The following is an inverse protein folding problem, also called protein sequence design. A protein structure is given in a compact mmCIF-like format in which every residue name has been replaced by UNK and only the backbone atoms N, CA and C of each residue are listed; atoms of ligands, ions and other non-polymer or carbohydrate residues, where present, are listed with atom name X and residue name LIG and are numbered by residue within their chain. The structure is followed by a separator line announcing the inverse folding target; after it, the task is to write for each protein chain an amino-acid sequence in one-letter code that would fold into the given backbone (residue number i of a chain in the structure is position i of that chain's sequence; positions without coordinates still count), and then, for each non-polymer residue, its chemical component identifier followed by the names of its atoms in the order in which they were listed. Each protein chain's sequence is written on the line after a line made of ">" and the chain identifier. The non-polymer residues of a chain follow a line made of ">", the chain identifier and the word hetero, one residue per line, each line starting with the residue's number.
data_IF_890137031558
#
_entry.id   IF_890137031558
#
_cell.length_a   1.000
_cell.length_b   1.000
_cell.length_c   1.000
_cell.angle_alpha   90.00
_cell.angle_beta   90.00
_cell.angle_gamma   90.00
#
_symmetry.space_group_name_H-M   'P 1'
#
loop_
_entity.id
_entity.type
_entity.pdbx_description
1 polymer ?
#
# COMPACT_ATOMS: atom_id res chain seq x y z
N UNK A 1 27.90 -46.31 38.03
CA UNK A 1 27.55 -45.02 37.92
C UNK A 1 27.70 -44.93 36.47
N UNK A 2 26.45 -44.96 35.12
CA UNK A 2 26.58 -44.55 33.94
C UNK A 2 26.52 -43.54 33.66
N UNK A 3 27.09 -42.24 33.13
CA UNK A 3 26.53 -40.73 32.68
C UNK A 3 25.92 -41.57 31.20
N UNK A 4 24.92 -41.38 31.04
CA UNK A 4 24.48 -40.88 29.16
C UNK A 4 24.54 -39.98 29.19
N UNK A 5 25.51 -39.55 27.93
CA UNK A 5 25.56 -38.21 26.99
C UNK A 5 24.19 -38.22 26.73
N UNK A 6 23.15 -37.54 26.59
CA UNK A 6 22.17 -36.99 25.45
C UNK A 6 23.29 -35.66 24.61
N UNK A 7 23.40 -36.01 23.03
CA UNK A 7 23.96 -35.21 21.90
C UNK A 7 22.35 -34.87 21.78
N UNK A 8 22.26 -33.57 22.16
CA UNK A 8 20.57 -32.73 21.36
C UNK A 8 21.31 -32.15 19.89
N UNK A 9 20.47 -32.94 19.22
CA UNK A 9 20.74 -32.65 17.75
C UNK A 9 20.01 -31.25 17.30
N UNK A 10 20.50 -30.16 16.37
CA UNK A 10 19.52 -29.38 16.28
C UNK A 10 18.65 -29.28 15.12
N UNK A 11 17.90 -29.12 15.54
CA UNK A 11 16.09 -28.93 14.90
C UNK A 11 16.63 -28.11 13.48
N UNK A 12 16.47 -28.54 12.36
CA UNK A 12 16.77 -27.92 10.84
C UNK A 12 15.54 -27.58 10.39
N UNK A 13 15.05 -26.41 10.72
CA UNK A 13 13.75 -26.00 10.49
C UNK A 13 13.93 -25.71 9.25
N UNK A 14 13.47 -26.65 7.66
CA UNK A 14 14.02 -26.56 6.46
C UNK A 14 12.91 -25.44 5.99
N UNK A 15 13.32 -23.77 5.81
CA UNK A 15 12.19 -23.09 6.02
C UNK A 15 11.69 -23.63 4.24
N UNK A 16 10.22 -23.79 4.18
CA UNK A 16 9.63 -24.54 2.80
C UNK A 16 9.43 -22.95 2.20
N UNK A 17 10.25 -23.00 0.50
CA UNK A 17 10.18 -21.61 -0.08
C UNK A 17 8.87 -21.15 -0.72
N UNK A 18 8.71 -19.68 -0.21
CA UNK A 18 7.48 -19.36 -1.18
C UNK A 18 7.01 -20.05 -2.19
N UNK A 19 5.79 -20.07 -2.16
CA UNK A 19 5.43 -20.55 -3.72
C UNK A 19 5.53 -19.62 -4.92
N UNK A 20 6.16 -19.91 -6.00
CA UNK A 20 6.16 -18.62 -7.01
C UNK A 20 5.24 -18.36 -8.09
N UNK A 21 4.50 -17.18 -8.35
CA UNK A 21 3.54 -17.12 -9.41
C UNK A 21 4.32 -17.45 -10.51
N UNK A 22 3.48 -17.41 -11.75
CA UNK A 22 3.90 -17.69 -13.12
C UNK A 22 3.79 -15.99 -14.04
N UNK A 23 3.20 -15.44 -12.76
CA UNK A 23 2.70 -14.12 -13.09
C UNK A 23 2.32 -13.03 -11.97
N UNK A 24 3.02 -12.03 -12.24
CA UNK A 24 2.44 -10.96 -10.17
C UNK A 24 2.73 -9.68 -10.78
N UNK A 25 1.52 -9.18 -10.52
CA UNK A 25 1.67 -7.31 -10.82
C UNK A 25 1.67 -7.02 -9.33
N UNK A 26 2.56 -6.08 -9.16
CA UNK A 26 2.88 -5.60 -7.46
C UNK A 26 2.38 -4.12 -7.61
N UNK A 27 2.08 -3.47 -8.75
CA UNK A 27 1.38 -2.16 -8.53
C UNK A 27 2.60 -0.94 -8.04
N UNK A 28 3.66 -1.59 -7.94
CA UNK A 28 4.39 -0.87 -7.30
C UNK A 28 5.89 0.21 -8.03
N UNK A 29 5.21 0.13 -9.38
CA UNK A 29 6.05 0.93 -10.07
C UNK A 29 5.40 2.11 -10.85
N UNK A 30 5.63 3.02 -11.37
CA UNK A 30 5.30 4.13 -12.25
C UNK A 30 6.13 3.45 -13.64
N UNK A 31 5.76 2.68 -13.88
CA UNK A 31 6.40 2.25 -15.19
C UNK A 31 5.79 2.97 -16.43
N UNK A 32 5.20 3.59 -16.40
CA UNK A 32 4.72 4.70 -17.41
C UNK A 32 3.18 3.39 -17.77
N UNK A 33 3.35 3.41 -19.54
CA UNK A 33 2.61 3.29 -20.43
C UNK A 33 2.03 1.72 -20.42
N UNK A 34 2.77 0.95 -19.14
CA UNK A 34 2.78 -0.41 -18.67
C UNK A 34 2.32 -0.93 -17.35
N UNK A 35 1.86 -1.66 -17.42
CA UNK A 35 1.90 -2.91 -15.51
C UNK A 35 2.64 -4.10 -15.74
N UNK A 36 3.98 -4.43 -15.16
CA UNK A 36 4.88 -4.57 -15.20
C UNK A 36 4.83 -6.42 -14.41
N UNK A 37 5.23 -7.06 -15.56
CA UNK A 37 4.73 -8.49 -14.15
C UNK A 37 5.93 -8.92 -14.12
N UNK A 38 6.41 -8.84 -12.68
CA UNK A 38 7.39 -9.07 -11.81
C UNK A 38 7.59 -10.42 -11.31
N UNK A 39 6.90 -11.06 -11.84
CA UNK A 39 6.96 -12.55 -11.82
C UNK A 39 8.70 -13.14 -11.88
N UNK A 40 8.79 -12.92 -12.55
CA UNK A 40 10.62 -13.17 -13.05
C UNK A 40 10.39 -14.55 -14.07
N UNK A 41 9.44 -14.64 -14.60
CA UNK A 41 9.35 -15.92 -15.55
C UNK A 41 9.05 -15.61 -16.95
N UNK A 42 10.04 -15.66 -17.73
CA UNK A 42 10.36 -15.32 -19.00
C UNK A 42 8.80 -16.44 -19.80
N UNK A 43 8.22 -15.50 -21.39
CA UNK A 43 8.37 -14.11 -21.65
C UNK A 43 7.13 -13.48 -20.18
N UNK A 44 7.72 -12.28 -19.79
CA UNK A 44 6.88 -11.36 -19.02
C UNK A 44 5.72 -11.25 -19.55
N UNK A 45 4.39 -11.58 -18.94
CA UNK A 45 2.99 -11.02 -19.10
C UNK A 45 2.43 -9.54 -18.93
N UNK A 46 3.41 -8.57 -19.10
CA UNK A 46 3.47 -7.02 -19.13
C UNK A 46 1.89 -7.20 -19.61
N UNK A 47 0.97 -5.83 -18.84
CA UNK A 47 -0.51 -5.14 -19.51
C UNK A 47 -0.08 -4.16 -20.00
N UNK A 48 -0.48 -3.49 -20.97
CA UNK A 48 -0.49 -2.15 -21.91
C UNK A 48 -1.75 -1.43 -20.81
N UNK A 49 -1.35 -0.59 -21.05
CA UNK A 49 -2.01 0.67 -20.03
C UNK A 49 -2.87 1.48 -21.30
N UNK A 50 -3.95 1.77 -22.21
CA UNK A 50 -4.46 2.42 -22.92
C UNK A 50 -4.85 3.55 -22.53
N UNK A 51 -5.50 3.99 -21.37
CA UNK A 51 -6.26 4.75 -20.90
C UNK A 51 -5.58 5.73 -19.65
N UNK A 52 -4.37 6.52 -19.73
CA UNK A 52 -3.80 6.34 -17.95
C UNK A 52 -4.40 7.70 -17.24
N UNK A 53 -5.50 8.32 -17.81
CA UNK A 53 -6.49 9.04 -17.39
C UNK A 53 -7.54 8.52 -16.69
N UNK A 54 -8.02 7.03 -17.19
CA UNK A 54 -8.59 6.39 -16.35
C UNK A 54 -8.14 5.61 -15.19
N UNK A 55 -6.92 6.17 -14.98
CA UNK A 55 -6.37 5.36 -13.65
C UNK A 55 -5.77 6.27 -12.74
N UNK A 56 -5.48 6.01 -11.13
CA UNK A 56 -5.24 6.53 -10.23
C UNK A 56 -3.75 5.73 -9.56
N UNK A 57 -2.49 5.97 -9.78
CA UNK A 57 -1.27 5.42 -9.27
C UNK A 57 -1.03 5.57 -7.79
N UNK A 58 -1.03 5.12 -7.05
CA UNK A 58 -0.21 5.22 -5.74
C UNK A 58 0.89 4.54 -5.89
N UNK A 59 1.80 4.52 -4.69
CA UNK A 59 2.80 3.21 -4.03
C UNK A 59 1.76 2.15 -3.71
N UNK A 60 2.16 1.14 -4.57
CA UNK A 60 1.66 -0.51 -4.62
C UNK A 60 0.34 -0.60 -4.67
N UNK A 61 -0.32 0.54 -5.01
CA UNK A 61 -2.00 0.54 -5.79
C UNK A 61 -2.39 1.05 -7.28
N UNK A 62 -3.31 0.77 -7.68
CA UNK A 62 -3.39 1.42 -9.23
C UNK A 62 -5.66 1.29 -8.83
N UNK A 63 -5.51 2.41 -8.90
CA UNK A 63 -7.30 2.34 -8.51
C UNK A 63 -7.63 2.57 -10.48
N UNK A 64 -9.18 2.22 -10.76
CA UNK A 64 -9.89 2.32 -11.69
C UNK A 64 -10.89 3.51 -11.80
N UNK A 65 -10.64 4.17 -12.09
CA UNK A 65 -11.17 5.84 -12.34
C UNK A 65 -12.69 5.09 -13.13
N UNK A 66 -12.74 4.93 -13.73
CA UNK A 66 -13.33 4.55 -15.15
C UNK A 66 -13.23 3.42 -15.77
N UNK A 67 -14.10 2.94 -16.61
CA UNK A 67 -13.61 1.85 -17.37
C UNK A 67 -12.70 1.79 -18.31
N UNK A 68 -12.01 1.10 -17.90
CA UNK A 68 -10.84 0.69 -18.61
C UNK A 68 -9.73 -0.69 -19.17
N UNK A 69 -9.53 -1.11 -20.26
CA UNK A 69 -9.00 -2.35 -20.24
C UNK A 69 -7.62 -2.17 -19.64
N UNK A 70 -6.99 -3.25 -19.29
CA UNK A 70 -5.46 -3.21 -18.60
C UNK A 70 -5.55 -4.67 -18.99
N UNK A 71 -4.20 -5.08 -20.63
CA UNK A 71 -4.09 -6.55 -21.27
C UNK A 71 -3.08 -6.37 -21.54
N UNK A 72 -2.13 -7.71 -22.11
CA UNK A 72 -1.09 -8.20 -22.55
C UNK A 72 -1.16 -7.93 -24.10
N UNK A 73 0.01 -7.14 -24.33
CA UNK A 73 0.13 -7.17 -25.96
C UNK A 73 -0.42 -8.74 -26.90
N UNK A 74 0.63 -9.61 -26.28
CA UNK A 74 0.05 -11.12 -26.89
C UNK A 74 0.02 -11.85 -26.23
N UNK A 75 -0.54 -13.22 -26.50
CA UNK A 75 -1.21 -14.32 -25.26
C UNK A 75 -0.26 -14.50 -24.52
N UNK A 76 -0.49 -15.09 -23.18
CA UNK A 76 0.61 -15.01 -21.59
C UNK A 76 0.87 -16.78 -22.18
N UNK A 77 1.86 -17.35 -23.18
CA UNK A 77 2.02 -18.53 -23.81
C UNK A 77 2.37 -19.28 -22.47
N UNK A 78 3.33 -18.61 -21.43
CA UNK A 78 4.26 -19.31 -20.09
C UNK A 78 3.19 -20.07 -19.42
N UNK A 79 2.00 -18.50 -19.48
CA UNK A 79 0.87 -18.96 -18.03
C UNK A 79 -0.56 -20.27 -18.29
N UNK A 80 -0.56 -19.88 -19.60
CA UNK A 80 -1.48 -21.22 -20.68
C UNK A 80 -1.03 -22.31 -20.35
N UNK A 81 0.54 -22.56 -20.69
CA UNK A 81 1.08 -24.27 -20.86
C UNK A 81 1.19 -24.40 -19.89
N UNK A 82 1.46 -23.43 -18.57
CA UNK A 82 2.13 -24.10 -17.73
C UNK A 82 0.71 -24.69 -16.73
N UNK A 83 -0.56 -24.33 -16.92
CA UNK A 83 -1.70 -24.33 -16.45
C UNK A 83 -2.24 -25.85 -16.81
N UNK A 84 -1.78 -25.78 -18.76
CA UNK A 84 -2.53 -26.91 -19.42
C UNK A 84 -1.55 -27.91 -18.69
N UNK A 85 -0.14 -27.97 -18.75
CA UNK A 85 0.28 -28.93 -17.89
C UNK A 85 -0.02 -29.46 -16.45
N UNK A 86 0.31 -28.47 -16.30
CA UNK A 86 -0.43 -29.10 -14.24
C UNK A 86 -1.68 -29.40 -14.14
N UNK A 87 -2.17 -28.59 -14.75
CA UNK A 87 -4.41 -28.65 -14.40
C UNK A 87 -4.56 -28.33 -13.67
N UNK A 88 -4.41 -27.27 -12.99
CA UNK A 88 -3.90 -26.75 -11.50
C UNK A 88 -4.05 -24.95 -11.98
N UNK A 89 -4.46 -24.49 -10.75
CA UNK A 89 -4.67 -22.59 -10.83
C UNK A 89 -4.57 -22.76 -9.59
N UNK A 90 -3.97 -21.33 -9.34
CA UNK A 90 -4.61 -20.48 -7.74
C UNK A 90 -4.49 -19.02 -8.69
N UNK A 91 -5.60 -17.78 -9.12
CA UNK A 91 -5.19 -16.50 -9.22
C UNK A 91 -5.64 -15.85 -7.73
N UNK A 92 -4.92 -15.13 -7.01
CA UNK A 92 -4.92 -14.91 -5.75
C UNK A 92 -4.90 -12.64 -6.11
N UNK A 93 -6.00 -12.28 -5.71
CA UNK A 93 -5.77 -10.36 -5.77
C UNK A 93 -6.16 -10.01 -4.63
N UNK A 94 -5.23 -8.74 -4.08
CA UNK A 94 -5.31 -7.67 -3.09
C UNK A 94 -6.19 -6.72 -3.94
N UNK A 95 -7.54 -6.54 -3.50
CA UNK A 95 -8.22 -5.53 -4.48
C UNK A 95 -8.90 -4.30 -3.35
N UNK A 96 -9.29 -3.61 -3.69
CA UNK A 96 -10.71 -2.77 -3.03
C UNK A 96 -11.71 -2.09 -4.27
N UNK A 97 -13.34 -3.03 -3.99
CA UNK A 97 -14.00 -2.69 -4.78
C UNK A 97 -14.55 -1.69 -4.53
N UNK A 98 -14.91 -1.01 -5.87
CA UNK A 98 -15.18 0.48 -6.12
C UNK A 98 -16.85 1.06 -5.22
N UNK A 99 -17.79 -0.65 -5.70
CA UNK A 99 -19.04 -0.08 -5.57
C UNK A 99 -19.50 -2.15 -5.23
N UNK A 100 -21.00 -1.94 -5.09
CA UNK A 100 -21.48 -3.66 -4.89
C UNK A 100 -22.51 -3.59 -6.62
N UNK A 101 -22.79 -2.68 -7.04
CA UNK A 101 -23.46 -3.33 -8.15
C UNK A 101 -22.85 -3.78 -9.21
N UNK A 102 -21.48 -3.83 -9.70
CA UNK A 102 -20.67 -4.16 -10.78
C UNK A 102 -21.25 -5.64 -11.33
N UNK A 103 -21.31 -5.86 -12.51
CA UNK A 103 -22.17 -7.39 -12.62
C UNK A 103 -21.64 -7.97 -13.70
N UNK A 104 -21.84 -9.63 -14.14
CA UNK A 104 -21.60 -9.93 -15.66
C UNK A 104 -20.71 -11.50 -15.93
N UNK A 105 -19.97 -11.60 -14.72
CA UNK A 105 -19.35 -10.93 -13.64
C UNK A 105 -18.21 -10.01 -14.20
N UNK A 106 -18.23 -8.60 -13.45
CA UNK A 106 -17.23 -7.77 -13.78
C UNK A 106 -15.96 -8.19 -13.66
N UNK A 107 -14.55 -8.01 -14.65
CA UNK A 107 -13.45 -8.32 -14.70
C UNK A 107 -12.53 -8.06 -13.75
N UNK A 108 -12.15 -9.00 -13.13
CA UNK A 108 -10.56 -8.65 -12.23
C UNK A 108 -9.39 -8.85 -12.72
N UNK A 109 -10.06 -10.24 -13.06
CA UNK A 109 -8.35 -11.05 -13.64
C UNK A 109 -9.16 -11.91 -15.02
N UNK A 110 -8.89 -11.95 -16.11
CA UNK A 110 -9.79 -12.77 -17.17
C UNK A 110 -8.43 -13.35 -17.97
N UNK A 111 -8.50 -14.73 -18.73
CA UNK A 111 -7.92 -15.10 -19.92
C UNK A 111 -8.85 -15.09 -20.44
N UNK A 112 -9.28 -14.90 -21.71
CA UNK A 112 -10.03 -15.00 -22.54
C UNK A 112 -10.15 -14.01 -24.11
N UNK A 113 -10.90 -14.47 -25.02
CA UNK A 113 -11.26 -13.80 -26.19
C UNK A 113 -12.25 -12.60 -26.08
N UNK A 114 -13.78 -12.94 -25.42
CA UNK A 114 -14.79 -11.91 -25.08
C UNK A 114 -15.63 -12.67 -24.10
N UNK A 115 -16.70 -11.62 -23.69
CA UNK A 115 -17.76 -12.12 -22.75
C UNK A 115 -18.20 -13.29 -22.38
N UNK A 116 -18.50 -14.51 -23.55
CA UNK A 116 -18.47 -15.66 -24.26
C UNK A 116 -17.78 -16.92 -24.33
N UNK A 117 -16.38 -16.58 -24.30
CA UNK A 117 -15.15 -17.13 -24.32
C UNK A 117 -14.03 -17.16 -23.47
N UNK A 118 -13.87 -18.33 -22.96
CA UNK A 118 -12.53 -17.95 -22.21
C UNK A 118 -11.86 -18.87 -21.10
N UNK A 119 -10.53 -19.11 -21.44
CA UNK A 119 -10.34 -19.86 -20.51
C UNK A 119 -10.34 -19.92 -18.85
N UNK A 120 -10.67 -18.71 -18.56
CA UNK A 120 -10.35 -18.41 -16.93
C UNK A 120 -11.37 -17.03 -16.58
N UNK A 121 -11.96 -16.84 -15.49
CA UNK A 121 -12.35 -15.63 -15.33
C UNK A 121 -12.20 -15.77 -13.28
N UNK A 122 -11.97 -14.97 -12.94
CA UNK A 122 -12.12 -14.41 -11.52
C UNK A 122 -12.82 -12.75 -11.72
N UNK A 123 -13.98 -12.76 -11.06
CA UNK A 123 -14.90 -11.44 -11.22
C UNK A 123 -16.02 -10.89 -10.19
N UNK A 124 -16.40 -9.81 -10.36
CA UNK A 124 -17.78 -9.73 -9.50
C UNK A 124 -18.96 -9.41 -10.04
N UNK A 125 -20.15 -10.57 -9.39
CA UNK A 125 -21.19 -10.42 -9.44
C UNK A 125 -21.54 -9.78 -8.85
N UNK A 126 -22.47 -8.44 -8.72
CA UNK A 126 -23.32 -7.49 -7.53
C UNK A 126 -22.54 -7.96 -7.13
N UNK A 127 -22.83 -8.62 -5.41
CA UNK A 127 -22.43 -8.92 -3.90
C UNK A 127 -21.74 -9.97 -4.13
N UNK A 128 -21.53 -10.79 -5.09
CA UNK A 128 -20.30 -12.06 -4.91
C UNK A 128 -19.55 -12.12 -5.57
N UNK A 129 -18.34 -12.64 -5.51
CA UNK A 129 -17.16 -13.03 -6.33
C UNK A 129 -17.67 -13.66 -7.17
N UNK A 130 -17.18 -14.29 -8.51
CA UNK A 130 -17.77 -14.99 -9.26
C UNK A 130 -16.00 -15.71 -10.34
N UNK A 131 -16.30 -17.19 -9.98
CA UNK A 131 -14.90 -17.34 -10.64
C UNK A 131 -15.71 -19.19 -12.22
N UNK A 132 -15.25 -18.37 -13.42
CA UNK A 132 -15.14 -19.89 -14.43
C UNK A 132 -13.70 -20.49 -14.82
N UNK A 133 -13.67 -21.39 -15.04
CA UNK A 133 -12.33 -22.03 -15.28
C UNK A 133 -12.97 -23.29 -16.41
N UNK A 134 -12.53 -23.08 -17.35
CA UNK A 134 -12.76 -24.12 -18.53
C UNK A 134 -12.18 -25.48 -18.80
N UNK A 135 -12.48 -26.39 -19.03
CA UNK A 135 -12.13 -27.32 -19.14
C UNK A 135 -12.88 -28.44 -20.66
N UNK A 136 -12.44 -29.39 -20.70
CA UNK A 136 -12.68 -30.34 -21.63
C UNK A 136 -14.44 -30.73 -21.85
N UNK A 137 -14.40 -30.73 -19.88
CA UNK A 137 -16.31 -30.70 -19.75
C UNK A 137 -17.14 -29.63 -19.50
N UNK A 138 -16.39 -28.43 -19.29
CA UNK A 138 -16.69 -26.79 -19.15
C UNK A 138 -17.30 -26.85 -20.59
N UNK A 139 -18.19 -26.12 -21.21
CA UNK A 139 -18.42 -25.43 -22.67
C UNK A 139 -17.42 -24.03 -22.49
N UNK A 140 -17.41 -23.66 -23.55
CA UNK A 140 -16.25 -22.37 -24.06
C UNK A 140 -16.55 -21.38 -23.43
N UNK A 141 -17.22 -21.51 -22.23
CA UNK A 141 -17.54 -20.21 -21.74
C UNK A 141 -17.25 -20.72 -19.98
N UNK A 142 -16.55 -21.71 -19.84
CA UNK A 142 -15.86 -22.16 -18.48
C UNK A 142 -17.11 -22.25 -17.35
N UNK A 143 -18.53 -22.54 -18.04
CA UNK A 143 -19.63 -22.89 -17.07
C UNK A 143 -19.60 -24.13 -16.58
N UNK A 144 -20.57 -24.08 -15.20
CA UNK A 144 -20.86 -23.69 -14.68
C UNK A 144 -19.80 -22.77 -13.61
N UNK A 145 -20.82 -21.78 -13.33
CA UNK A 145 -19.30 -20.51 -12.31
C UNK A 145 -19.34 -21.46 -10.81
N UNK A 146 -18.04 -20.85 -9.84
CA UNK A 146 -18.36 -21.20 -8.35
C UNK A 146 -18.03 -19.43 -8.21
N UNK A 147 -19.15 -19.19 -7.21
CA UNK A 147 -19.24 -18.12 -6.74
C UNK A 147 -19.00 -18.17 -5.01
N UNK A 148 -18.36 -17.01 -4.55
CA UNK A 148 -17.69 -16.80 -3.34
C UNK A 148 -18.90 -16.44 -2.19
N UNK A 149 -18.36 -15.90 -1.06
CA UNK A 149 -19.32 -14.78 -0.17
C UNK A 149 -19.13 -13.48 -0.77
N UNK A 150 -19.44 -12.53 0.69
CA UNK A 150 -20.27 -11.46 -0.02
C UNK A 150 -19.25 -10.68 -0.40
N UNK A 151 -19.20 -9.60 -1.18
CA UNK A 151 -18.40 -8.42 -1.44
C UNK A 151 -18.69 -7.35 -0.78
N UNK A 152 -17.54 -6.87 -0.04
CA UNK A 152 -17.30 -5.41 0.30
C UNK A 152 -16.38 -4.31 -0.24
N UNK A 153 -16.72 -3.29 0.49
CA UNK A 153 -15.39 -2.07 -0.55
C UNK A 153 -14.50 -1.51 0.34
N UNK A 154 -14.25 -2.90 0.98
CA UNK A 154 -12.82 -2.44 2.00
C UNK A 154 -12.10 -3.72 1.13
N UNK A 155 -10.79 -3.40 1.11
CA UNK A 155 -9.49 -4.22 0.62
C UNK A 155 -9.24 -5.71 1.35
N UNK A 156 -9.89 -6.50 0.25
CA UNK A 156 -9.92 -7.73 0.52
C UNK A 156 -8.74 -8.86 -0.44
N UNK A 157 -8.65 -9.78 0.34
CA UNK A 157 -7.97 -10.86 -0.61
C UNK A 157 -8.78 -11.57 -1.06
N UNK A 158 -8.77 -11.67 -2.25
CA UNK A 158 -9.76 -12.88 -3.15
C UNK A 158 -9.10 -14.19 -3.83
N UNK A 159 -9.15 -14.97 -3.57
CA UNK A 159 -8.59 -16.24 -4.17
C UNK A 159 -9.20 -17.27 -4.80
N UNK A 160 -9.37 -17.45 -5.86
CA UNK A 160 -9.37 -19.05 -6.90
C UNK A 160 -8.68 -20.02 -6.84
N UNK A 161 -8.91 -20.68 -6.54
CA UNK A 161 -7.91 -22.21 -6.49
C UNK A 161 -8.88 -23.34 -7.31
N UNK A 162 -7.78 -24.07 -8.34
CA UNK A 162 -8.65 -25.26 -9.10
C UNK A 162 -7.34 -26.52 -8.86
N UNK A 163 -7.25 -27.05 -8.01
CA UNK A 163 -6.72 -28.56 -8.09
C UNK A 163 -6.53 -29.49 -9.32
N UNK A 164 -5.55 -30.16 -9.09
CA UNK A 164 -5.64 -31.26 -9.80
C UNK A 164 -6.43 -32.41 -10.01
N UNK A 165 -7.41 -32.35 -9.18
CA UNK A 165 -8.19 -33.14 -8.70
C UNK A 165 -9.77 -32.79 -9.32
N UNK A 166 -9.69 -31.03 -10.12
CA UNK A 166 -10.58 -30.35 -10.36
C UNK A 166 -11.59 -29.55 -9.38
N UNK A 167 -11.00 -29.82 -8.28
CA UNK A 167 -11.95 -29.17 -6.74
C UNK A 167 -11.31 -27.94 -6.89
N UNK A 168 -12.36 -26.64 -7.22
CA UNK A 168 -12.26 -25.25 -7.64
C UNK A 168 -13.08 -24.97 -5.62
N UNK A 169 -11.72 -24.03 -5.53
CA UNK A 169 -12.16 -23.05 -3.99
C UNK A 169 -11.89 -21.50 -4.23
N UNK A 170 -12.95 -21.34 -3.74
CA UNK A 170 -13.20 -19.33 -3.53
C UNK A 170 -12.75 -19.49 -2.09
N UNK A 171 -11.63 -18.05 -1.94
CA UNK A 171 -11.08 -17.83 0.01
C UNK A 171 -11.65 -16.27 -0.44
N UNK A 172 -12.21 -15.51 0.52
CA UNK A 172 -12.01 -14.35 1.17
C UNK A 172 -10.76 -14.34 2.59
N UNK A 173 -10.15 -13.69 2.51
CA UNK A 173 -9.44 -13.20 3.55
C UNK A 173 -8.52 -14.26 4.08
N UNK A 174 -8.10 -15.38 3.60
CA UNK A 174 -7.61 -16.27 3.90
C UNK A 174 -8.69 -17.66 4.31
N UNK A 175 -10.14 -16.81 4.29
CA UNK A 175 -10.82 -18.29 4.53
C UNK A 175 -11.74 -18.70 3.56
N UNK A 176 -12.14 -19.83 3.41
CA UNK A 176 -12.68 -21.02 2.32
C UNK A 176 -14.34 -20.76 2.38
N UNK A 177 -14.82 -19.58 1.02
CA UNK A 177 -16.20 -19.17 1.23
C UNK A 177 -17.09 -20.20 0.08
N UNK A 178 -16.60 -20.84 -0.74
CA UNK A 178 -17.08 -21.52 -1.40
C UNK A 178 -16.26 -22.92 -2.37
N UNK A 179 -17.19 -23.87 -2.80
CA UNK A 179 -16.46 -24.67 -3.29
C UNK A 179 -17.31 -25.20 -4.47
N UNK A 180 -16.63 -25.57 -5.84
CA UNK A 180 -17.30 -26.42 -6.77
C UNK A 180 -16.18 -27.24 -7.42
N UNK A 181 -17.19 -28.76 -8.40
CA UNK A 181 -16.13 -29.23 -9.17
C UNK A 181 -16.24 -28.81 -10.66
N UNK A 182 -14.70 -28.57 -11.38
CA UNK A 182 -14.32 -28.38 -12.31
C UNK A 182 -13.47 -29.35 -13.11
N UNK A 183 -14.60 -30.23 -13.67
CA UNK A 183 -13.90 -31.89 -13.83
C UNK A 183 -13.43 -31.96 -15.32
N UNK A 184 -12.55 -32.75 -15.24
CA UNK A 184 -11.61 -33.01 -16.49
C UNK A 184 -10.37 -32.03 -16.69
N UNK A 185 -9.33 -32.36 -17.53
CA UNK A 185 -8.23 -31.29 -17.92
C UNK A 185 -8.48 -30.20 -18.43
N UNK A 186 -7.85 -28.92 -18.61
CA UNK A 186 -7.67 -27.39 -19.16
C UNK A 186 -7.03 -27.61 -20.37
N UNK A 187 -7.22 -29.17 -20.75
CA UNK A 187 -6.07 -28.95 -22.31
C UNK A 187 -6.86 -28.35 -23.72
N UNK A 188 -8.01 -27.85 -23.53
CA UNK A 188 -8.72 -27.40 -24.58
C UNK A 188 -9.09 -25.70 -24.13
N UNK A 189 -7.85 -25.41 -23.22
CA UNK A 189 -7.75 -24.04 -23.39
C UNK A 189 -7.65 -23.12 -24.53
N UNK A 190 -7.58 -22.34 -24.58
CA UNK A 190 -7.52 -21.41 -26.17
C UNK A 190 -5.83 -20.95 -26.01
N UNK A 191 -4.99 -21.29 -27.10
CA UNK A 191 -3.47 -20.28 -26.65
C UNK A 191 -3.47 -19.20 -27.18
N UNK A 192 -4.79 -18.43 -27.71
CA UNK A 192 -4.47 -17.26 -28.35
C UNK A 192 -4.91 -16.36 -27.36
N UNK A 193 -5.63 -16.93 -26.47
CA UNK A 193 -6.76 -15.83 -25.35
C UNK A 193 -5.17 -15.03 -24.63
N UNK A 194 -5.58 -13.56 -24.50
CA UNK A 194 -5.22 -12.80 -23.53
C UNK A 194 -5.34 -12.30 -22.18
N UNK A 195 -4.90 -12.30 -21.47
CA UNK A 195 -4.50 -11.57 -20.07
C UNK A 195 -5.33 -10.53 -20.23
N UNK A 196 -6.45 -10.45 -19.04
CA UNK A 196 -6.77 -8.56 -19.07
C UNK A 196 -6.67 -8.38 -17.21
N UNK A 197 -6.92 -7.70 -17.17
CA UNK A 197 -7.39 -7.21 -15.57
C UNK A 197 -8.28 -5.57 -15.84
N UNK A 198 -9.17 -5.52 -14.76
CA UNK A 198 -10.05 -4.40 -14.87
C UNK A 198 -11.68 -4.33 -15.94
N UNK A 199 -11.43 -5.31 -16.86
CA UNK A 199 -12.32 -5.65 -17.71
C UNK A 199 -12.11 -6.71 -18.71
N UNK A 200 -13.42 -6.47 -19.14
CA UNK A 200 -13.08 -7.71 -20.52
C UNK A 200 -12.45 -7.39 -22.05
N UNK A 201 -11.62 -8.08 -22.95
CA UNK A 201 -11.40 -7.98 -24.04
C UNK A 201 -12.43 -6.88 -24.93
N UNK A 202 -13.57 -7.48 -24.59
CA UNK A 202 -14.55 -6.88 -25.87
C UNK A 202 -15.06 -5.69 -25.13
N UNK A 203 -14.75 -5.07 -24.14
CA UNK A 203 -14.97 -3.96 -23.19
C UNK A 203 -16.21 -3.77 -22.18
N UNK A 204 -16.69 -4.15 -22.27
CA UNK A 204 -18.26 -4.43 -21.78
C UNK A 204 -18.64 -5.12 -20.40
N UNK A 205 -17.63 -5.96 -19.46
CA UNK A 205 -17.96 -5.51 -18.31
C UNK A 205 -16.69 -5.54 -17.24
N UNK A 206 -16.66 -3.98 -17.03
CA UNK A 206 -16.12 -3.55 -16.66
C UNK A 206 -15.80 -3.95 -14.94
N UNK A 207 -14.67 -3.72 -14.38
CA UNK A 207 -14.37 -3.37 -13.03
C UNK A 207 -14.17 -2.33 -12.56
N UNK A 208 -14.27 -1.92 -11.72
CA UNK A 208 -14.14 -0.51 -10.92
C UNK A 208 -13.53 -0.65 -9.86
N UNK A 209 -12.60 -0.13 -9.19
CA UNK A 209 -12.00 -0.55 -7.76
C UNK A 209 -10.46 -0.11 -8.15
N UNK A 210 -9.50 -0.67 -6.73
CA UNK A 210 -7.90 -0.79 -6.65
C UNK A 210 -7.81 -2.04 -6.55
N UNK A 211 -6.80 -2.00 -7.47
CA UNK A 211 -5.93 -2.83 -7.16
C UNK A 211 -4.63 -2.93 -6.40
N UNK A 212 -4.22 -3.98 -5.87
CA UNK A 212 -2.95 -3.73 -4.38
C UNK A 212 -1.97 -4.63 -5.33
N UNK A 213 -2.68 -5.92 -5.57
CA UNK A 213 -1.24 -7.15 -6.02
C UNK A 213 -2.16 -7.91 -7.06
N UNK A 214 -1.71 -8.46 -8.08
CA UNK A 214 -2.72 -9.78 -8.66
C UNK A 214 -1.12 -11.08 -8.46
N UNK A 215 -1.58 -11.97 -8.50
CA UNK A 215 -0.64 -12.88 -8.65
C UNK A 215 -1.40 -14.47 -9.08
N UNK A 216 -0.95 -15.10 -10.00
CA UNK A 216 -1.50 -16.38 -10.58
C UNK A 216 -0.52 -17.36 -10.58
N UNK A 217 -0.70 -18.31 -10.04
CA UNK A 217 -0.20 -19.58 -9.99
C UNK A 217 -0.26 -20.87 -11.19
N UNK A 218 0.48 -21.55 -11.15
CA UNK A 218 -0.03 -22.93 -12.31
C UNK A 218 0.20 -24.40 -11.68
N UNK A 219 -0.45 -24.19 -9.86
CA UNK A 219 -0.71 -24.84 -8.95
C UNK A 219 -2.08 -24.85 -8.13
N UNK A 220 -2.85 -25.16 -7.62
CA UNK A 220 -3.27 -24.57 -6.41
C UNK A 220 -2.73 -24.73 -5.11
N UNK A 221 -2.67 -23.41 -4.59
CA UNK A 221 -1.74 -23.44 -2.90
C UNK A 221 -2.75 -24.34 -2.29
N UNK A 222 -2.32 -24.62 -1.44
CA UNK A 222 -2.91 -25.03 -0.22
C UNK A 222 -3.65 -23.88 0.67
N UNK A 223 -4.58 -24.31 1.90
CA UNK A 223 -5.16 -23.49 2.43
C UNK A 223 -3.93 -22.92 3.51
N UNK A 224 -2.80 -23.50 3.60
CA UNK A 224 -1.98 -22.98 4.84
C UNK A 224 -0.96 -21.57 3.87
N UNK A 225 -1.02 -21.91 2.93
CA UNK A 225 -0.41 -20.96 1.96
C UNK A 225 -0.95 -19.63 1.59
N UNK A 226 -2.17 -19.93 1.73
CA UNK A 226 -3.13 -18.86 1.27
C UNK A 226 -3.66 -18.14 2.70
N UNK A 227 -3.66 -18.56 3.59
CA UNK A 227 -3.49 -18.14 5.35
C UNK A 227 -2.13 -17.01 5.32
N UNK A 228 -1.20 -17.76 5.34
CA UNK A 228 -0.12 -17.15 5.19
C UNK A 228 0.22 -15.71 4.49
N UNK A 229 -0.33 -15.89 2.96
CA UNK A 229 -0.51 -14.96 1.72
C UNK A 229 -1.48 -13.60 2.62
N UNK A 230 -2.43 -14.19 3.86
CA UNK A 230 -3.55 -13.16 3.79
C UNK A 230 -2.52 -12.68 4.64
N UNK A 231 -2.35 -13.24 5.30
CA UNK A 231 -1.06 -12.57 6.93
C UNK A 231 -0.09 -11.62 6.11
N UNK A 232 0.70 -12.32 5.55
CA UNK A 232 1.54 -10.95 4.57
C UNK A 232 1.03 -9.84 3.81
N UNK A 233 -0.09 -10.00 3.31
CA UNK A 233 -0.90 -8.98 2.65
C UNK A 233 -1.20 -8.14 3.88
N UNK A 234 -1.51 -8.02 4.80
CA UNK A 234 -1.97 -7.05 6.10
C UNK A 234 -0.80 -7.20 6.88
N UNK A 235 0.64 -7.36 6.75
CA UNK A 235 1.55 -6.67 7.30
C UNK A 235 2.31 -5.30 6.33
N UNK A 236 2.47 -4.07 7.18
CA UNK A 236 3.70 -3.21 6.48
C UNK A 236 4.11 -3.53 5.34
N UNK A 237 4.07 -3.00 3.73
CA UNK A 237 5.24 -3.44 3.17
C UNK A 237 6.50 -3.20 3.42
N UNK A 238 7.49 -4.55 3.07
CA UNK A 238 8.56 -4.13 3.58
C UNK A 238 9.79 -3.29 2.81
N UNK A 239 9.81 -1.86 3.54
CA UNK A 239 11.23 -1.32 2.67
C UNK A 239 12.01 -2.30 1.37
N UNK A 240 11.48 -1.97 0.00
CA UNK A 240 12.74 -2.43 -0.96
C UNK A 240 13.96 -1.78 -0.85
N UNK A 241 14.32 -0.81 -0.54
CA UNK A 241 15.76 -0.02 0.04
C UNK A 241 15.96 0.55 1.04
N UNK A 242 17.20 0.53 2.07
CA UNK A 242 17.19 1.79 2.48
C UNK A 242 16.54 2.81 2.71
N UNK A 243 17.29 3.45 1.49
CA UNK A 243 16.13 4.62 1.47
C UNK A 243 15.05 5.04 1.80
N UNK A 244 14.02 4.01 1.41
CA UNK A 244 12.30 3.61 1.16
C UNK A 244 12.21 3.72 2.97
N UNK A 245 13.16 2.25 3.73
CA UNK A 245 13.18 1.96 5.43
C UNK A 245 13.79 3.34 5.93
N UNK A 246 14.42 4.76 5.47
CA UNK A 246 14.87 5.86 6.04
C UNK A 246 14.26 6.65 6.21
N UNK A 247 13.22 6.85 4.52
CA UNK A 247 11.75 7.55 4.64
C UNK A 247 10.74 6.88 5.43
N UNK A 248 10.33 5.80 5.81
CA UNK A 248 9.31 5.19 6.68
C UNK A 248 9.57 5.95 8.15
N UNK A 249 11.16 5.54 8.30
CA UNK A 249 11.38 6.05 9.72
C UNK A 249 11.12 7.22 9.76
N UNK A 250 11.84 8.14 9.19
CA UNK A 250 11.98 9.50 9.00
C UNK A 250 10.00 10.16 9.50
N UNK A 251 9.02 9.66 8.45
CA UNK A 251 7.45 10.23 8.82
C UNK A 251 6.97 10.03 9.73
N UNK A 252 7.14 8.54 10.04
CA UNK A 252 6.24 8.05 11.52
C UNK A 252 7.27 8.22 12.88
N UNK A 253 8.79 8.57 12.91
CA UNK A 253 9.37 8.14 14.29
C UNK A 253 10.43 9.08 14.46
N UNK A 254 11.10 9.44 13.24
CA UNK A 254 12.18 10.55 13.46
C UNK A 254 11.91 12.38 13.63
N UNK A 255 10.57 12.52 12.80
CA UNK A 255 10.41 13.63 12.54
C UNK A 255 9.20 13.85 13.76
N UNK A 256 8.64 13.65 14.69
CA UNK A 256 8.35 13.57 15.48
C UNK A 256 9.03 13.38 16.70
N UNK A 257 9.93 12.53 16.91
CA UNK A 257 11.13 13.01 17.94
C UNK A 257 11.62 14.14 18.04
N UNK A 258 12.32 14.55 16.54
CA UNK A 258 13.10 16.17 16.32
C UNK A 258 12.04 17.13 17.29
N UNK A 259 10.20 16.74 16.05
CA UNK A 259 9.50 17.84 16.50
C UNK A 259 9.71 17.76 18.15
N UNK A 260 9.36 16.71 19.09
CA UNK A 260 9.07 16.85 20.84
C UNK A 260 10.37 17.39 21.31
N UNK A 261 11.18 16.75 21.19
CA UNK A 261 12.65 16.52 22.22
C UNK A 261 13.96 17.60 21.23
N UNK A 262 13.32 17.98 20.29
CA UNK A 262 14.90 18.72 19.59
C UNK A 262 14.33 19.94 19.40
N UNK A 263 13.48 20.05 19.06
CA UNK A 263 12.71 21.74 18.43
C UNK A 263 12.47 22.96 19.75
N UNK A 264 12.62 22.20 20.95
CA UNK A 264 12.41 23.27 21.60
C UNK A 264 13.73 24.63 21.97
N UNK A 265 14.32 23.54 21.54
CA UNK A 265 15.92 24.30 21.38
C UNK A 265 17.11 24.45 20.43
N UNK A 266 16.66 23.52 19.48
CA UNK A 266 17.67 23.31 18.22
C UNK A 266 16.79 23.73 17.00
N UNK A 267 16.14 25.27 17.38
CA UNK A 267 14.82 25.46 16.27
C UNK A 267 15.70 26.93 15.39
N UNK A 268 15.15 27.55 14.64
CA UNK A 268 15.56 28.74 13.67
C UNK A 268 15.37 30.14 15.11
N UNK A 269 14.47 29.60 15.81
CA UNK A 269 14.50 30.94 16.65
C UNK A 269 15.64 30.94 17.83
N UNK A 270 15.68 29.65 18.47
CA UNK A 270 16.23 29.46 19.73
C UNK A 270 18.07 29.18 19.58
N UNK A 271 18.37 28.39 18.31
CA UNK A 271 19.46 28.20 17.41
C UNK A 271 20.59 27.50 18.55
N UNK A 272 20.38 26.76 19.85
CA UNK A 272 21.35 26.71 20.81
C UNK A 272 22.47 25.85 20.38
N UNK A 273 23.80 26.33 20.52
CA UNK A 273 24.87 25.71 20.17
C UNK A 273 25.02 25.98 18.62
N UNK A 274 24.56 26.73 18.25
CA UNK A 274 24.69 27.19 16.62
C UNK A 274 24.05 26.27 15.83
N UNK A 275 23.26 25.71 15.87
CA UNK A 275 22.43 24.10 15.66
C UNK A 275 20.67 24.69 15.45
N UNK A 276 20.40 24.30 14.39
CA UNK A 276 18.88 24.47 13.83
C UNK A 276 18.54 22.91 13.31
N UNK A 277 17.84 21.96 13.48
CA UNK A 277 17.06 20.83 13.06
C UNK A 277 15.49 21.21 12.64
N UNK A 278 15.45 22.38 12.60
CA UNK A 278 13.84 22.74 12.19
C UNK A 278 13.47 22.47 10.36
N UNK A 279 14.40 22.63 9.82
CA UNK A 279 14.75 22.64 8.40
C UNK A 279 15.91 21.46 7.82
N UNK A 280 15.65 20.76 6.39
CA UNK A 280 16.65 19.88 6.11
C UNK A 280 17.87 20.14 5.80
N UNK A 281 18.12 21.80 5.00
CA UNK A 281 18.93 22.48 4.71
C UNK A 281 19.90 22.94 6.10
N UNK A 282 19.46 23.12 6.99
CA UNK A 282 20.37 23.09 7.87
C UNK A 282 20.86 22.43 9.15
N UNK A 283 19.63 21.00 9.01
CA UNK A 283 19.92 20.19 9.70
C UNK A 283 21.19 19.41 8.69
N UNK A 284 21.78 19.13 7.74
CA UNK A 284 22.69 18.70 6.72
C UNK A 284 23.62 19.35 6.18
N UNK A 285 23.84 20.83 7.09
CA UNK A 285 24.85 21.78 7.29
C UNK A 285 26.28 21.11 7.08
N UNK A 286 26.89 20.80 7.95
CA UNK A 286 27.51 20.55 8.41
C UNK A 286 27.39 19.34 8.52
N UNK A 287 28.38 17.92 7.85
CA UNK A 287 28.20 16.36 7.51
C UNK A 287 28.58 15.28 8.66
N UNK A 288 29.06 16.65 10.13
CA UNK A 288 29.67 15.48 11.03
C UNK A 288 28.38 15.55 11.78
N UNK A 289 27.22 16.74 12.21
CA UNK A 289 26.29 16.51 12.71
C UNK A 289 25.05 15.32 12.58
N UNK A 290 24.66 14.95 11.28
CA UNK A 290 24.12 14.03 10.61
C UNK A 290 24.60 13.57 9.90
N UNK A 291 25.25 12.34 10.10
CA UNK A 291 26.44 11.57 8.88
C UNK A 291 25.35 10.32 8.14
N UNK A 292 24.84 10.53 7.10
CA UNK A 292 23.98 9.34 6.92
C UNK A 292 24.98 8.45 6.38
N UNK A 293 24.34 6.50 6.86
CA UNK A 293 24.61 5.57 6.93
C UNK A 293 26.29 5.63 7.82
N UNK A 294 26.06 6.49 8.70
CA UNK A 294 27.15 6.29 9.90
C UNK A 294 26.66 7.16 11.12
N UNK A 295 25.74 6.02 12.05
CA UNK A 295 25.52 6.97 13.05
C UNK A 295 26.45 6.89 13.98
N UNK A 296 28.00 5.91 14.37
CA UNK A 296 29.13 6.46 15.69
C UNK A 296 29.63 7.52 14.90
N UNK A 297 29.59 8.43 13.49
CA UNK A 297 29.87 9.31 13.27
C UNK A 297 29.20 10.91 13.49
N UNK A 298 27.88 10.33 13.28
CA UNK A 298 26.71 11.50 13.84
C UNK A 298 26.94 11.83 14.96
N UNK A 299 27.13 13.58 15.07
CA UNK A 299 26.92 14.13 16.53
C UNK A 299 26.08 13.56 17.35
N UNK A 300 25.02 14.28 16.93
CA UNK A 300 23.35 13.80 16.60
C UNK A 300 23.35 12.58 18.17
N UNK A 301 24.04 11.73 16.79
CA UNK A 301 23.48 10.75 17.64
C UNK A 301 23.87 10.01 18.77
N UNK A 302 25.73 10.45 18.87
CA UNK A 302 26.55 10.36 19.94
C UNK A 302 25.91 11.12 21.27
N UNK A 303 25.54 12.20 21.29
CA UNK A 303 24.55 13.14 22.52
C UNK A 303 23.33 12.26 22.77
N UNK A 304 22.48 11.55 21.45
CA UNK A 304 21.42 10.70 22.41
C UNK A 304 21.79 9.26 23.09
N UNK A 305 22.84 8.67 22.25
CA UNK A 305 23.32 7.54 22.75
C UNK A 305 24.11 7.91 24.29
N UNK A 306 24.12 8.96 24.66
CA UNK A 306 25.26 9.43 26.03
C UNK A 306 24.42 9.91 26.88
N UNK A 307 22.76 9.92 26.52
CA UNK A 307 22.00 10.65 27.22
C UNK A 307 22.27 12.22 27.46
N UNK A 308 22.90 12.95 26.79
CA UNK A 308 23.42 14.11 27.00
C UNK A 308 22.55 15.06 26.14
N UNK A 309 21.29 14.63 25.22
CA UNK A 309 20.57 15.17 25.00
C UNK A 309 19.45 14.47 24.59
N UNK A 310 17.79 15.02 25.09
CA UNK A 310 17.52 16.49 25.24
C UNK A 310 18.43 16.81 26.34
N UNK A 311 19.05 18.13 27.03
CA UNK A 311 19.77 18.40 27.85
C UNK A 311 18.51 18.83 29.04
N UNK A 312 18.66 18.59 30.55
CA UNK A 312 17.58 18.99 31.35
C UNK A 312 16.13 18.39 31.47
N UNK A 313 16.11 17.40 29.84
CA UNK A 313 15.09 17.09 30.13
C UNK A 313 15.02 15.43 30.27
N UNK A 314 13.41 14.26 30.22
CA UNK A 314 13.96 13.02 30.03
C UNK A 314 14.69 12.20 28.89
N UNK A 315 15.42 11.41 28.87
CA UNK A 315 16.40 11.08 27.63
C UNK A 315 15.20 9.62 27.20
N UNK A 316 15.40 9.91 25.46
CA UNK A 316 14.41 9.08 24.84
C UNK A 316 14.70 7.76 25.11
N UNK A 317 13.50 7.35 24.93
CA UNK A 317 13.35 5.34 25.40
C UNK A 317 13.91 4.67 24.23
N UNK A 318 14.16 3.99 24.65
CA UNK A 318 15.01 2.98 24.52
C UNK A 318 14.43 2.49 22.76
N UNK A 319 13.22 2.85 22.38
CA UNK A 319 12.43 2.88 21.37
C UNK A 319 12.67 3.93 20.28
N UNK A 320 12.94 5.01 20.85
CA UNK A 320 13.10 6.45 20.16
C UNK A 320 14.60 6.34 19.43
N UNK A 321 15.32 6.28 20.51
CA UNK A 321 17.04 5.84 20.47
C UNK A 321 17.00 4.78 18.98
N UNK A 322 16.55 3.63 19.01
CA UNK A 322 16.85 2.89 18.11
C UNK A 322 16.13 3.13 16.64
N UNK A 323 14.87 4.09 16.40
CA UNK A 323 14.22 4.32 15.54
C UNK A 323 15.41 5.67 14.60
N UNK A 324 16.00 6.33 15.39
CA UNK A 324 17.00 7.64 15.37
C UNK A 324 18.47 6.69 15.08
N UNK A 325 18.63 5.61 15.68
CA UNK A 325 19.97 4.80 15.08
C UNK A 325 19.69 4.76 13.56
N UNK A 326 18.61 3.88 13.61
CA UNK A 326 18.03 2.79 12.37
C UNK A 326 17.98 3.83 11.33
N UNK A 327 17.32 4.87 11.49
CA UNK A 327 17.12 6.13 10.16
C UNK A 327 18.79 6.46 9.78
N UNK A 328 19.66 6.98 10.53
CA UNK A 328 20.71 7.21 10.21
C UNK A 328 21.72 6.22 9.40
N UNK A 329 21.57 4.93 10.27
CA UNK A 329 22.19 3.86 9.18
C UNK A 329 21.84 3.86 7.97
N UNK A 330 20.57 3.64 7.55
CA UNK A 330 19.40 3.40 6.43
C UNK A 330 19.55 4.28 5.26
N UNK A 331 20.28 6.11 5.92
CA UNK A 331 20.66 6.72 4.78
C UNK A 331 20.51 8.41 5.19
N UNK A 332 19.88 8.44 6.41
CA UNK A 332 19.19 9.66 6.93
C UNK A 332 18.09 10.38 6.05
N UNK A 333 17.58 9.68 5.27
CA UNK A 333 16.40 10.53 4.48
C UNK A 333 15.87 11.11 5.03
N UNK A 334 15.15 12.61 4.89
CA UNK A 334 14.24 13.49 5.60
C UNK A 334 13.44 13.83 4.26
N UNK A 335 12.26 13.44 4.80
CA UNK A 335 11.10 13.61 3.62
C UNK A 335 10.66 14.97 3.39
N UNK A 336 10.41 16.07 4.53
CA UNK A 336 10.01 17.10 4.94
C UNK A 336 10.88 18.02 4.50
N UNK A 337 10.45 19.24 3.95
CA UNK A 337 11.46 20.63 3.87
C UNK A 337 11.54 21.20 5.46
N UNK A 338 10.61 21.27 6.12
CA UNK A 338 10.95 21.74 7.58
C UNK A 338 9.68 20.69 7.98
N UNK A 339 10.08 21.30 9.42
CA UNK A 339 9.21 20.28 10.45
C UNK A 339 8.78 21.66 11.37
N UNK A 340 7.46 21.54 11.14
CA UNK A 340 6.73 22.08 12.31
C UNK A 340 6.05 21.56 13.16
N UNK A 341 6.38 21.94 14.23
CA UNK A 341 6.23 21.41 15.76
C UNK A 341 5.31 21.28 16.06
N UNK A 342 4.46 22.72 15.54
CA UNK A 342 2.78 22.27 16.44
C UNK A 342 2.16 21.71 15.22
N UNK A 343 2.47 21.40 14.46
CA UNK A 343 1.38 20.02 13.48
C UNK A 343 1.81 18.41 14.78
N UNK A 344 2.95 18.17 15.49
CA UNK A 344 3.44 17.25 16.07
C UNK A 344 2.60 17.30 17.36
N UNK A 345 2.75 18.69 18.19
CA UNK A 345 1.95 18.80 19.81
C UNK A 345 0.82 18.02 19.36
N UNK A 346 0.14 18.58 18.44
CA UNK A 346 -1.19 18.16 18.23
C UNK A 346 -1.92 16.49 18.07
N UNK A 347 -0.88 15.98 17.69
CA UNK A 347 -1.55 14.42 17.58
C UNK A 347 -1.02 13.55 18.58
N UNK A 348 -0.67 14.54 19.82
CA UNK A 348 -0.54 13.30 21.06
C UNK A 348 -1.59 13.81 22.10
N UNK A 349 -3.03 14.71 21.98
CA UNK A 349 -3.43 15.31 22.81
C UNK A 349 -4.98 15.54 22.09
N UNK A 350 -5.57 14.94 21.45
CA UNK A 350 -6.43 14.98 20.34
C UNK A 350 -7.82 16.17 20.95
N UNK A 351 -7.87 16.38 22.18
CA UNK A 351 -9.05 17.15 22.59
C UNK A 351 -8.94 18.85 23.13
N UNK A 352 -7.53 18.94 22.36
CA UNK A 352 -7.35 20.70 21.85
C UNK A 352 -6.70 20.52 20.19
N UNK A 353 -7.84 21.46 19.57
CA UNK A 353 -7.39 21.20 18.26
C UNK A 353 -7.63 22.94 17.63
N UNK A 354 -6.16 23.67 17.58
CA UNK A 354 -6.31 24.52 17.19
C UNK A 354 -7.23 24.81 15.98
N UNK A 355 -8.40 25.72 15.85
CA UNK A 355 -9.31 25.91 14.70
C UNK A 355 -8.67 27.53 14.23
N UNK A 356 -8.65 27.44 12.96
CA UNK A 356 -8.88 29.26 12.57
C UNK A 356 -10.45 29.63 12.52
N UNK A 357 -10.34 30.40 13.16
CA UNK A 357 -11.31 31.65 13.44
C UNK A 357 -11.62 32.02 12.07
N UNK A 358 -13.03 32.38 12.15
CA UNK A 358 -13.28 32.94 10.84
C UNK A 358 -13.36 34.57 10.90
N UNK A 359 -13.49 35.33 10.07
CA UNK A 359 -12.76 36.86 10.06
C UNK A 359 -14.14 37.21 11.12
N UNK A 360 -15.36 36.83 11.53
CA UNK A 360 -16.11 37.27 12.20
C UNK A 360 -15.50 36.99 13.85
N UNK A 361 -15.33 35.77 14.15
CA UNK A 361 -14.98 34.96 14.91
C UNK A 361 -13.52 35.95 15.37
N UNK A 362 -12.44 36.21 15.02
CA UNK A 362 -11.53 37.02 14.97
C UNK A 362 -11.90 38.14 15.93
N UNK A 363 -12.53 39.17 14.50
CA UNK A 363 -13.02 40.52 15.24
C UNK A 363 -13.83 39.97 16.29
N UNK A 364 -14.69 39.41 16.96
CA UNK A 364 -15.64 39.29 18.17
C UNK A 364 -14.14 38.72 19.29
N UNK A 365 -13.19 38.00 19.05
CA UNK A 365 -12.20 37.32 19.59
C UNK A 365 -10.70 38.89 20.39
N UNK A 366 -10.26 39.75 19.23
CA UNK A 366 -9.67 40.42 19.41
C UNK A 366 -10.75 41.77 20.36
N UNK A 367 -11.64 42.39 20.00
CA UNK A 367 -12.74 43.00 20.27
C UNK A 367 -12.97 42.81 22.30
N UNK A 368 -13.19 40.96 22.48
CA UNK A 368 -13.40 40.56 23.45
C UNK A 368 -11.76 40.76 24.52
N UNK A 369 -10.72 40.53 24.15
CA UNK A 369 -9.76 40.29 24.66
C UNK A 369 -9.10 41.88 24.75
N UNK A 370 -8.94 42.58 23.94
CA UNK A 370 -8.36 43.75 24.54
C UNK A 370 -9.36 45.35 24.43
N UNK A 371 -10.56 44.98 24.09
CA UNK A 371 -11.58 46.25 23.86
C UNK A 371 -11.82 46.61 22.86
N UNK A 372 -11.00 46.14 21.64
CA UNK A 372 -10.50 47.43 20.33
C UNK A 372 -11.19 46.90 19.28
N UNK A 373 -12.07 47.72 18.52
CA UNK A 373 -13.09 47.29 17.06
C UNK A 373 -12.25 47.14 16.31
N UNK A 374 -12.10 46.01 15.37
CA UNK A 374 -11.13 45.90 14.52
C UNK A 374 -11.69 45.74 12.62
N UNK A 375 -13.20 46.17 12.93
CA UNK A 375 -14.26 45.12 12.36
C UNK A 375 -13.84 45.61 10.49
N UNK A 376 -13.82 46.87 10.57
CA UNK A 376 -13.71 47.53 9.48
C UNK A 376 -12.01 46.87 8.78
N UNK A 377 -10.69 47.16 9.33
CA UNK A 377 -9.66 47.14 9.17
C UNK A 377 -9.61 45.22 9.02
N UNK A 378 -10.03 44.22 9.71
CA UNK A 378 -9.77 43.27 9.57
C UNK A 378 -10.95 42.85 7.91
N UNK A 379 -11.86 43.03 7.86
CA UNK A 379 -12.79 43.13 6.61
C UNK A 379 -11.82 43.31 5.33
N UNK A 380 -11.07 44.05 5.15
CA UNK A 380 -10.25 44.72 4.40
C UNK A 380 -9.06 43.86 4.22
N UNK A 381 -8.61 43.62 5.04
CA UNK A 381 -6.75 42.58 5.28
C UNK A 381 -7.21 41.53 5.23
N UNK A 382 -8.00 41.27 5.69
CA UNK A 382 -8.03 39.64 5.80
C UNK A 382 -8.86 39.15 4.67
N UNK A 383 -8.19 37.67 4.28
CA UNK A 383 -9.05 37.15 3.30
C UNK A 383 -10.45 36.29 3.22
N UNK A 384 -10.68 36.96 2.34
CA UNK A 384 -12.45 35.77 2.77
C UNK A 384 -12.55 34.44 3.20
N UNK A 385 -12.91 34.27 4.31
CA UNK A 385 -13.94 32.95 4.78
C UNK A 385 -14.51 31.76 3.15
N UNK A 386 -13.66 31.18 3.30
CA UNK A 386 -13.83 30.09 1.69
C UNK A 386 -15.33 29.08 2.11
N UNK A 387 -15.77 28.89 3.42
CA UNK A 387 -16.57 27.90 4.06
C UNK A 387 -17.11 29.11 5.61
N UNK A 388 -18.30 28.51 5.53
CA UNK A 388 -19.55 29.58 6.50
C UNK A 388 -19.01 28.43 7.83
N UNK A 389 -18.15 27.30 8.11
CA UNK A 389 -17.78 27.13 9.16
C UNK A 389 -15.96 26.77 8.33
N UNK A 390 -15.65 27.84 9.55
CA UNK A 390 -13.98 27.74 10.28
C UNK A 390 -13.95 26.54 9.78
N UNK A 391 -12.14 26.10 9.61
CA UNK A 391 -11.78 24.94 9.02
C UNK A 391 -12.20 23.98 9.93
N UNK A 392 -13.60 23.24 9.93
CA UNK A 392 -13.47 21.92 10.89
C UNK A 392 -12.45 20.68 10.32
N UNK A 393 -11.07 20.74 10.47
CA UNK A 393 -10.20 19.84 9.53
C UNK A 393 -10.09 18.64 9.80
N UNK A 394 -10.78 18.06 8.78
CA UNK A 394 -9.53 16.29 8.74
C UNK A 394 -8.48 16.75 8.54
N UNK A 395 -7.73 15.77 9.16
CA UNK A 395 -6.19 16.14 9.03
C UNK A 395 -5.05 15.92 8.45
N UNK A 396 -5.75 16.26 6.82
CA UNK A 396 -4.63 16.21 6.09
C UNK A 396 -4.07 17.59 5.60
N UNK A 397 -4.80 18.81 5.85
CA UNK A 397 -4.70 19.92 5.13
C UNK A 397 -4.15 21.19 6.08
N UNK A 398 -3.29 21.36 6.89
CA UNK A 398 -2.38 21.94 8.06
C UNK A 398 -1.59 22.71 7.40
N UNK A 399 -0.57 22.66 6.43
CA UNK A 399 0.13 23.49 6.10
C UNK A 399 -0.30 25.33 5.90
N UNK A 400 0.48 25.83 6.93
CA UNK A 400 0.67 27.03 7.59
C UNK A 400 1.26 27.59 6.16
N UNK A 401 0.82 28.59 4.93
CA UNK A 401 0.92 29.17 4.35
C UNK A 401 1.71 30.71 5.05
N UNK A 402 3.35 30.75 4.86
CA UNK A 402 4.20 31.75 5.66
C UNK A 402 4.54 32.84 4.58
N UNK A 403 4.00 32.44 3.51
CA UNK A 403 4.19 33.54 2.29
C UNK A 403 3.41 34.99 2.62
N UNK A 404 2.47 34.34 3.46
CA UNK A 404 1.10 36.12 3.22
C UNK A 404 0.80 36.31 4.59
N UNK A 405 1.86 35.83 5.33
CA UNK A 405 2.02 36.53 7.06
C UNK A 405 2.70 37.50 7.10
#
# INVERSE_FOLDING_TARGET
>A
MVRLLSLSLPLIVATVAAPRPVALYEFNEDSGSQIIDSSGVNPPANLDIIDQEALKRESGSLTILRPVLLSSKSPPAKLINAIKRSGEITISAWITPANLSQSGPARIVTISRDSSNRNVTLGQDKTKFDARFRTEKTGVNGTPSLSSGKVVTKRTHVVFTRSKTGMGIMYLNGRKTGQRSFPSSPKNWDSNYRIALGNELSNNRPWLGTFHQVAIYSHALSPTDIAQQFQDGLAPAKPKSPAERSRILFTNHVEPILAKHCLECHDSATAEGDFDLSHKGTAFLDPLIISPGHPKKSLVWKSVESDEMPEKRNPLSTSEKAHLREWIETGAVWSSEDIDPSAHLLLTNPKKFPRRLTTSEYIATVKAATGVDIEKEARQLLPNDLRTDGFSNTAYNLGVDLKHV
#
